data_IF_689434960310
#
_entry.id   IF_689434960310
#
_cell.length_a   1.000
_cell.length_b   1.000
_cell.length_c   1.000
_cell.angle_alpha   90.00
_cell.angle_beta   90.00
_cell.angle_gamma   90.00
#
_symmetry.space_group_name_H-M   'P 1'
#
loop_
_entity.id
_entity.type
_entity.pdbx_description
1 polymer ?
#
# COMPACT_ATOMS: atom_id res chain seq x y z
N UNK A 1 -62.97 -5.49 -34.41
CA UNK A 1 -61.54 -5.44 -34.72
C UNK A 1 -60.73 -4.07 -34.21
N UNK A 2 -60.41 -4.75 -32.62
CA UNK A 2 -60.04 -5.73 -31.95
C UNK A 2 -59.08 -5.19 -31.37
N UNK A 3 -58.29 -4.81 -30.16
CA UNK A 3 -59.52 -5.20 -28.78
C UNK A 3 -58.40 -4.73 -27.74
N UNK A 4 -59.69 -4.35 -26.46
CA UNK A 4 -59.72 -4.39 -25.45
C UNK A 4 -58.34 -3.75 -24.37
N UNK A 5 -57.98 -3.47 -23.17
CA UNK A 5 -59.23 -3.15 -22.38
C UNK A 5 -58.38 -2.35 -21.31
N UNK A 6 -59.11 -1.49 -20.15
CA UNK A 6 -59.17 -0.78 -19.45
C UNK A 6 -58.70 -1.34 -17.76
N UNK A 7 -58.57 -0.80 -16.98
CA UNK A 7 -58.13 0.09 -15.80
C UNK A 7 -59.46 -1.01 -14.63
N UNK A 8 -58.77 -1.60 -13.29
CA UNK A 8 -59.33 -1.23 -12.20
C UNK A 8 -58.30 -0.07 -11.30
N UNK A 9 -58.19 0.55 -10.88
CA UNK A 9 -59.67 1.42 -9.95
C UNK A 9 -59.56 0.50 -8.17
N UNK A 10 -58.79 1.21 -7.17
CA UNK A 10 -59.91 2.08 -6.41
C UNK A 10 -58.88 1.92 -4.52
N UNK A 11 -59.08 3.21 -3.95
CA UNK A 11 -59.88 4.43 -4.43
C UNK A 11 -60.35 4.46 -2.40
N UNK A 12 -59.96 6.40 -2.37
CA UNK A 12 -60.27 7.11 -1.51
C UNK A 12 -61.31 6.79 -0.26
N UNK A 13 -61.19 7.21 0.88
CA UNK A 13 -61.86 7.63 2.04
C UNK A 13 -61.42 7.95 3.15
N UNK A 14 -62.13 9.23 3.63
CA UNK A 14 -61.87 10.26 4.52
C UNK A 14 -63.53 10.53 5.46
N UNK A 15 -63.55 10.14 6.20
CA UNK A 15 -64.51 10.36 7.26
C UNK A 15 -64.60 9.94 9.07
N UNK A 16 -64.38 10.99 10.01
CA UNK A 16 -65.23 11.17 11.60
C UNK A 16 -64.85 9.98 12.45
N UNK A 17 -64.18 10.90 13.65
CA UNK A 17 -64.66 10.54 14.91
C UNK A 17 -64.56 9.05 15.37
N UNK A 18 -64.01 8.89 16.16
CA UNK A 18 -63.99 8.22 17.57
C UNK A 18 -63.19 8.04 18.40
N UNK A 19 -63.42 8.51 19.34
CA UNK A 19 -62.62 8.30 21.09
C UNK A 19 -62.33 7.06 21.43
N UNK A 20 -61.63 6.23 21.68
CA UNK A 20 -60.80 5.43 22.39
C UNK A 20 -59.36 5.40 22.73
N UNK A 21 -58.81 5.29 24.04
CA UNK A 21 -57.46 5.37 24.39
C UNK A 21 -56.89 3.95 23.69
N UNK A 22 -56.16 3.54 23.43
CA UNK A 22 -55.71 2.12 23.00
C UNK A 22 -53.91 2.51 23.17
N UNK A 23 -53.66 1.58 23.88
CA UNK A 23 -51.98 1.71 24.17
C UNK A 23 -50.93 1.46 22.66
N UNK A 24 -50.67 2.34 22.43
CA UNK A 24 -49.27 2.02 20.90
C UNK A 24 -48.38 1.27 21.50
N UNK A 25 -48.00 -0.33 21.10
CA UNK A 25 -46.57 -0.66 21.27
C UNK A 25 -45.68 0.15 20.84
N UNK A 26 -44.68 0.28 21.62
CA UNK A 26 -43.66 1.12 20.63
C UNK A 26 -43.03 0.41 19.87
N UNK A 27 -43.25 0.75 18.75
CA UNK A 27 -41.93 0.44 17.36
C UNK A 27 -40.35 0.70 17.94
N UNK A 28 -39.99 -0.25 18.97
CA UNK A 28 -38.84 -0.37 19.16
C UNK A 28 -37.94 -0.35 17.66
N UNK A 29 -36.87 0.29 17.39
CA UNK A 29 -36.35 0.89 16.30
C UNK A 29 -35.61 -0.25 16.80
N UNK A 30 -35.54 -1.42 16.41
CA UNK A 30 -34.39 -2.22 15.69
C UNK A 30 -33.37 -1.92 15.31
N UNK A 31 -32.39 -1.02 16.36
CA UNK A 31 -30.83 -0.90 15.80
C UNK A 31 -30.87 -2.44 15.26
N UNK A 32 -30.30 -2.62 14.25
CA UNK A 32 -29.23 -3.23 13.56
C UNK A 32 -28.01 -3.86 14.52
N UNK A 33 -27.94 -4.54 15.49
CA UNK A 33 -26.30 -5.05 16.19
C UNK A 33 -25.73 -5.17 15.02
N UNK A 34 -24.50 -4.18 15.09
CA UNK A 34 -23.46 -4.31 14.09
C UNK A 34 -23.05 -5.85 14.41
N UNK A 35 -22.67 -6.60 13.72
CA UNK A 35 -22.13 -7.89 13.76
C UNK A 35 -20.54 -7.46 15.09
N UNK A 36 -20.85 -8.06 16.32
CA UNK A 36 -19.81 -7.63 17.05
C UNK A 36 -18.45 -8.44 16.60
N UNK A 37 -17.18 -7.64 16.08
CA UNK A 37 -16.40 -8.39 15.59
C UNK A 37 -15.74 -8.43 17.10
N UNK A 38 -14.82 -9.78 17.33
CA UNK A 38 -14.43 -9.76 18.84
C UNK A 38 -12.90 -9.82 18.11
N UNK A 39 -12.39 -9.10 18.80
CA UNK A 39 -10.68 -8.56 18.91
C UNK A 39 -10.36 -7.72 20.23
N UNK A 40 -8.64 -7.99 21.10
CA UNK A 40 -8.28 -7.57 22.06
C UNK A 40 -7.79 -6.48 21.72
N UNK A 41 -8.31 -5.18 23.26
CA UNK A 41 -8.63 -4.00 23.17
C UNK A 41 -7.22 -3.74 24.28
N UNK A 42 -6.90 -4.46 25.57
CA UNK A 42 -6.24 -4.77 26.17
C UNK A 42 -5.19 -4.70 25.90
N UNK A 43 -4.07 -3.36 25.85
CA UNK A 43 -2.69 -3.15 25.39
C UNK A 43 -1.59 -4.30 26.26
N UNK A 44 -0.89 -5.30 25.21
CA UNK A 44 -0.23 -6.29 25.69
C UNK A 44 0.81 -5.88 24.83
N UNK A 45 2.51 -5.32 24.75
CA UNK A 45 3.16 -5.77 23.75
C UNK A 45 3.89 -6.71 23.78
N UNK A 46 3.56 -8.11 24.75
CA UNK A 46 3.78 -9.74 24.65
C UNK A 46 2.75 -10.34 23.85
N UNK A 47 1.36 -9.85 23.90
CA UNK A 47 0.58 -11.12 23.56
C UNK A 47 0.28 -10.76 21.86
N UNK A 48 1.27 -11.98 21.31
CA UNK A 48 0.97 -11.74 20.18
C UNK A 48 -0.87 -11.86 19.01
N UNK A 49 -1.86 -12.25 20.23
CA UNK A 49 -3.26 -12.38 20.03
C UNK A 49 -3.54 -10.57 19.59
N UNK A 50 -3.34 -9.52 21.12
CA UNK A 50 -3.31 -8.08 20.76
C UNK A 50 -2.72 -7.85 19.70
N UNK A 51 -1.43 -8.39 19.55
CA UNK A 51 -0.67 -7.62 18.17
C UNK A 51 -1.12 -7.92 16.55
N UNK A 52 -1.94 -9.40 16.89
CA UNK A 52 -2.62 -9.32 15.34
C UNK A 52 -3.75 -8.27 15.14
N UNK A 53 -4.50 -8.08 16.22
CA UNK A 53 -5.73 -7.10 16.31
C UNK A 53 -5.33 -6.17 16.14
N UNK A 54 -5.01 -5.67 16.31
CA UNK A 54 -4.23 -4.01 16.73
C UNK A 54 -3.46 -3.79 15.26
N UNK A 55 -2.33 -4.64 14.39
CA UNK A 55 -2.09 -4.51 13.38
C UNK A 55 -3.23 -4.54 12.31
N UNK A 56 -4.12 -5.26 12.92
CA UNK A 56 -5.23 -5.93 11.36
C UNK A 56 -5.50 -4.67 11.49
N UNK A 57 -6.54 -4.00 12.35
CA UNK A 57 -6.97 -2.69 12.61
C UNK A 57 -6.50 -1.74 12.33
N UNK A 58 -4.96 -1.25 11.80
CA UNK A 58 -4.22 -0.51 11.71
C UNK A 58 -3.83 -1.01 10.18
N UNK A 59 -3.68 -1.63 9.75
CA UNK A 59 -3.42 -2.53 8.06
C UNK A 59 -4.57 -2.46 7.37
N UNK A 60 -5.84 -2.60 7.70
CA UNK A 60 -7.22 -2.33 7.55
C UNK A 60 -8.10 -1.95 8.25
N UNK A 61 -9.58 -2.21 7.66
CA UNK A 61 -10.84 -2.06 8.78
C UNK A 61 -11.43 -3.32 8.60
N UNK A 62 -11.32 -4.23 9.78
CA UNK A 62 -11.98 -5.20 10.44
C UNK A 62 -13.27 -6.18 9.87
N UNK A 63 -14.19 -4.65 10.22
CA UNK A 63 -15.44 -5.02 9.07
C UNK A 63 -15.27 -5.18 8.09
N UNK A 64 -15.50 -6.44 7.45
CA UNK A 64 -15.53 -7.20 6.25
C UNK A 64 -16.87 -6.21 5.20
N UNK A 65 -17.56 -5.69 5.34
CA UNK A 65 -18.26 -4.65 4.73
C UNK A 65 -17.36 -3.65 4.14
N UNK A 66 -15.97 -2.97 4.93
CA UNK A 66 -15.49 -1.88 4.33
C UNK A 66 -14.11 -2.20 3.46
N UNK A 67 -13.68 -1.37 3.26
CA UNK A 67 -12.28 -1.39 2.85
C UNK A 67 -11.71 0.14 2.98
N UNK A 68 -10.29 -0.29 3.49
CA UNK A 68 -9.32 1.02 4.27
C UNK A 68 -8.86 1.45 3.05
N UNK A 69 -8.82 2.74 2.69
CA UNK A 69 -8.40 3.68 2.03
C UNK A 69 -6.79 4.28 2.45
N UNK A 70 -5.58 4.06 1.66
CA UNK A 70 -4.40 4.58 2.71
C UNK A 70 -3.92 5.57 1.52
N UNK A 71 -3.41 6.49 1.43
CA UNK A 71 -3.13 7.91 0.48
C UNK A 71 -1.44 7.83 1.09
N UNK A 72 -0.47 7.95 0.29
CA UNK A 72 1.34 7.94 0.55
C UNK A 72 1.44 9.60 -0.37
N UNK A 73 2.44 10.00 0.09
CA UNK A 73 3.07 10.90 -0.59
C UNK A 73 4.85 11.38 -0.31
N UNK A 74 5.71 11.92 -1.34
CA UNK A 74 7.08 11.66 -0.75
C UNK A 74 7.69 12.20 -2.00
N UNK A 75 9.21 11.66 -1.72
CA UNK A 75 10.11 12.25 -2.94
C UNK A 75 10.81 10.62 -2.80
N UNK A 76 11.60 10.23 -3.96
CA UNK A 76 12.17 9.35 -3.99
C UNK A 76 13.86 10.47 -4.87
N UNK A 77 15.33 9.78 -3.61
CA UNK A 77 16.21 10.00 -4.17
C UNK A 77 17.01 9.51 -4.59
N UNK A 78 17.63 9.91 -5.42
CA UNK A 78 18.82 9.21 -6.32
C UNK A 78 20.55 9.21 -5.04
N UNK A 79 21.10 8.37 -4.76
CA UNK A 79 21.89 7.81 -4.14
C UNK A 79 22.99 7.49 -4.87
N UNK A 80 24.16 8.35 -5.01
CA UNK A 80 25.37 7.79 -6.42
C UNK A 80 26.63 7.78 -5.72
N UNK A 81 27.75 7.23 -5.48
CA UNK A 81 28.57 7.92 -5.45
C UNK A 81 29.44 9.15 -5.31
N UNK A 82 30.60 10.00 -4.98
CA UNK A 82 30.99 11.07 -5.52
C UNK A 82 30.32 12.04 -5.75
N UNK A 83 29.03 12.45 -5.56
CA UNK A 83 28.11 13.51 -5.67
C UNK A 83 27.15 13.69 -4.53
N UNK A 84 26.30 15.25 -4.62
CA UNK A 84 25.22 15.11 -4.13
C UNK A 84 23.78 14.49 -4.02
N UNK A 85 23.22 13.72 -3.01
CA UNK A 85 22.01 13.34 -3.34
C UNK A 85 21.04 13.48 -4.26
N UNK A 86 20.55 13.07 -5.30
CA UNK A 86 19.72 14.21 -5.93
C UNK A 86 18.21 13.65 -5.48
N UNK A 87 17.29 14.73 -5.46
CA UNK A 87 16.22 14.13 -6.02
C UNK A 87 15.38 14.09 -7.26
N UNK A 88 14.93 12.97 -7.78
CA UNK A 88 14.68 12.46 -8.92
C UNK A 88 13.29 13.07 -9.22
N UNK A 89 12.00 12.48 -8.25
CA UNK A 89 10.71 12.41 -8.62
C UNK A 89 10.10 12.54 -7.32
N UNK A 90 8.54 13.03 -7.55
CA UNK A 90 8.25 12.81 -6.53
C UNK A 90 7.35 11.78 -6.64
N UNK A 91 6.66 10.62 -5.35
CA UNK A 91 6.13 9.70 -5.35
C UNK A 91 4.61 9.81 -4.68
N UNK A 92 3.68 9.49 -5.44
CA UNK A 92 2.38 9.36 -4.96
C UNK A 92 1.55 8.55 -5.33
N UNK A 93 0.63 7.89 -4.54
CA UNK A 93 -0.12 6.85 -4.45
C UNK A 93 -1.44 6.47 -2.89
N UNK A 94 -1.82 5.67 -3.56
CA UNK A 94 -2.31 4.86 -2.70
C UNK A 94 -2.58 3.41 -2.71
N UNK A 95 -3.69 2.74 -1.65
CA UNK A 95 -3.89 1.34 -1.72
C UNK A 95 -5.30 1.32 -0.86
N UNK A 96 -5.85 0.35 -1.93
CA UNK A 96 -7.32 -0.09 -0.55
C UNK A 96 -7.03 -1.92 0.23
N UNK A 97 -7.47 -1.99 1.25
CA UNK A 97 -7.47 -3.14 1.60
C UNK A 97 -8.87 -3.41 2.25
N UNK A 98 -9.06 -5.05 2.20
CA UNK A 98 -10.51 -6.00 2.30
C UNK A 98 -9.96 -6.86 3.83
N UNK A 99 -10.18 -6.79 4.58
CA UNK A 99 -9.69 -8.04 6.14
C UNK A 99 -11.20 -8.74 5.60
N UNK A 100 -10.55 -10.42 5.62
CA UNK A 100 -11.18 -11.41 5.99
C UNK A 100 -10.78 -12.08 7.39
N UNK A 101 -11.97 -12.18 8.22
CA UNK A 101 -11.40 -12.56 9.42
C UNK A 101 -11.89 -14.64 8.95
N UNK A 102 -10.60 -15.07 9.19
CA UNK A 102 -10.30 -16.99 9.00
C UNK A 102 -11.21 -17.83 10.60
N UNK A 103 -11.61 -18.90 10.04
CA UNK A 103 -11.82 -20.04 11.26
C UNK A 103 -11.22 -19.59 12.37
N UNK A 104 -10.00 -19.79 12.30
CA UNK A 104 -8.91 -19.87 13.08
C UNK A 104 -8.27 -18.19 14.06
N UNK A 105 -9.73 -16.87 13.61
CA UNK A 105 -9.10 -15.84 14.23
C UNK A 105 -8.11 -15.16 13.56
N UNK A 106 -7.49 -15.68 12.69
CA UNK A 106 -6.70 -15.29 11.76
C UNK A 106 -7.17 -13.72 10.40
N UNK A 107 -6.77 -12.86 10.36
CA UNK A 107 -7.35 -12.01 9.11
C UNK A 107 -6.60 -12.14 7.82
N UNK A 108 -6.83 -12.75 6.91
CA UNK A 108 -6.40 -12.71 5.57
C UNK A 108 -7.05 -10.98 4.99
N UNK A 109 -5.50 -10.28 4.72
CA UNK A 109 -5.20 -9.53 4.05
C UNK A 109 -5.81 -9.37 2.57
N UNK A 110 -6.37 -8.79 1.60
CA UNK A 110 -6.56 -8.37 0.44
C UNK A 110 -6.35 -7.08 0.17
N UNK A 111 -4.77 -6.73 -0.56
CA UNK A 111 -4.64 -5.46 -0.97
C UNK A 111 -4.74 -5.21 -2.22
N UNK A 112 -4.64 -4.12 -2.64
CA UNK A 112 -4.20 -3.46 -4.38
C UNK A 112 -3.91 -2.15 -4.22
N UNK A 113 -2.92 -1.86 -4.55
CA UNK A 113 -2.05 -0.21 -4.73
C UNK A 113 -1.43 0.08 -5.74
N UNK A 114 -1.65 1.06 -5.78
CA UNK A 114 -0.87 1.90 -7.09
C UNK A 114 -0.15 3.17 -6.94
N UNK A 115 1.06 3.47 -7.19
CA UNK A 115 1.85 4.58 -6.88
C UNK A 115 2.74 5.13 -7.90
N UNK A 116 2.18 6.45 -8.07
CA UNK A 116 2.99 6.67 -9.93
C UNK A 116 3.83 7.55 -9.01
N UNK A 117 4.58 7.89 -10.02
CA UNK A 117 5.94 9.44 -10.29
C UNK A 117 5.42 10.58 -10.85
N UNK A 118 5.72 11.66 -10.15
CA UNK A 118 5.24 12.83 -10.13
C UNK A 118 6.52 13.69 -10.82
N UNK A 119 6.45 14.84 -11.28
CA UNK A 119 6.99 15.56 -11.63
C UNK A 119 7.20 16.52 -10.56
N UNK A 120 8.70 16.95 -10.22
CA UNK A 120 8.97 17.69 -9.17
C UNK A 120 8.15 19.21 -9.01
N UNK A 121 7.89 19.85 -10.06
CA UNK A 121 7.51 21.13 -10.22
C UNK A 121 5.78 21.22 -10.34
N UNK A 122 5.64 20.28 -11.56
CA UNK A 122 3.89 20.77 -11.55
C UNK A 122 3.26 20.09 -10.65
N UNK A 123 4.11 18.49 -9.93
CA UNK A 123 3.85 17.78 -9.68
C UNK A 123 2.31 16.44 -10.03
N UNK A 124 2.64 16.90 -11.65
CA UNK A 124 1.54 15.89 -12.39
C UNK A 124 2.13 14.37 -12.34
N UNK A 125 1.06 13.42 -12.93
CA UNK A 125 1.81 12.17 -12.57
C UNK A 125 2.30 12.07 -14.28
N UNK A 126 3.64 11.43 -14.47
CA UNK A 126 4.72 11.73 -15.30
C UNK A 126 4.78 10.21 -16.34
N UNK A 127 4.09 10.12 -17.57
CA UNK A 127 4.45 8.94 -18.33
C UNK A 127 5.93 8.77 -19.19
N UNK A 128 6.58 10.40 -18.90
CA UNK A 128 7.85 10.10 -18.83
C UNK A 128 8.65 11.08 -18.74
N UNK A 129 10.02 10.64 -18.20
CA UNK A 129 10.37 11.01 -17.26
C UNK A 129 12.66 11.30 -18.36
N UNK A 130 13.19 12.57 -17.53
CA UNK A 130 14.37 12.52 -18.39
C UNK A 130 15.59 12.09 -17.38
N UNK A 131 16.01 11.18 -17.71
CA UNK A 131 16.72 10.88 -16.62
C UNK A 131 18.19 11.41 -16.36
N UNK A 132 18.68 12.12 -15.86
CA UNK A 132 19.88 13.34 -15.60
C UNK A 132 20.85 12.53 -15.24
N UNK A 133 21.15 11.10 -15.42
CA UNK A 133 22.31 9.94 -15.15
C UNK A 133 22.34 9.41 -17.02
N UNK A 134 21.81 9.10 -17.35
CA UNK A 134 22.21 8.51 -18.74
C UNK A 134 21.76 9.71 -20.01
N UNK A 135 21.12 10.81 -19.20
CA UNK A 135 20.47 11.98 -21.00
C UNK A 135 19.46 11.55 -21.68
N UNK A 136 18.58 10.33 -21.05
CA UNK A 136 17.76 9.72 -21.87
C UNK A 136 16.26 9.70 -21.36
N UNK A 137 15.10 10.28 -22.44
CA UNK A 137 13.81 10.34 -21.83
C UNK A 137 13.59 8.58 -22.06
N UNK A 138 12.90 8.67 -20.52
CA UNK A 138 12.36 6.88 -20.33
C UNK A 138 10.76 7.48 -20.15
N UNK A 139 10.04 5.85 -20.57
CA UNK A 139 8.99 6.06 -20.06
C UNK A 139 8.86 5.34 -18.71
N UNK A 140 7.95 6.04 -18.17
CA UNK A 140 7.39 5.56 -16.74
C UNK A 140 7.02 4.75 -16.59
N UNK A 141 7.20 3.56 -15.54
CA UNK A 141 5.99 2.44 -14.95
C UNK A 141 6.19 2.83 -13.51
N UNK A 142 4.73 2.65 -13.45
CA UNK A 142 4.02 2.92 -11.69
C UNK A 142 4.26 1.84 -11.06
N UNK A 143 4.41 1.60 -9.72
CA UNK A 143 4.28 0.60 -8.64
C UNK A 143 3.06 0.29 -9.07
N UNK A 144 2.81 -0.80 -9.15
CA UNK A 144 1.18 -1.46 -9.73
C UNK A 144 1.18 -2.67 -9.34
N UNK A 145 1.01 -3.18 -7.58
CA UNK A 145 0.71 -4.13 -7.21
C UNK A 145 -0.83 -4.89 -6.89
N UNK A 146 -0.88 -6.29 -7.94
CA UNK A 146 -2.03 -6.85 -7.74
C UNK A 146 -2.50 -7.88 -8.09
N UNK A 147 -2.38 -8.79 -6.66
CA UNK A 147 -3.06 -8.36 -5.62
C UNK A 147 -1.71 -8.52 -4.50
N UNK A 148 -1.88 -7.99 -3.33
CA UNK A 148 -0.83 -7.92 -2.77
C UNK A 148 -1.05 -8.73 -1.16
N UNK A 149 -1.39 -9.84 -1.14
CA UNK A 149 -2.52 -10.41 -0.07
C UNK A 149 -1.64 -11.57 0.96
N UNK A 150 -1.33 -11.55 2.05
CA UNK A 150 -1.26 -12.27 3.26
C UNK A 150 -1.80 -12.79 4.60
N UNK A 151 -1.70 -13.23 5.12
CA UNK A 151 -2.56 -13.54 6.28
C UNK A 151 -1.80 -13.16 7.56
N UNK A 152 -2.75 -12.03 8.16
CA UNK A 152 -1.81 -11.57 9.89
C UNK A 152 -2.73 -12.42 10.77
N UNK A 153 -1.81 -12.96 11.42
CA UNK A 153 -2.30 -14.18 12.52
C UNK A 153 -1.54 -14.15 13.76
N UNK A 154 -1.43 -14.74 14.82
CA UNK A 154 -0.43 -14.40 15.80
C UNK A 154 0.62 -15.27 16.01
N UNK A 155 1.47 -15.70 14.48
CA UNK A 155 2.48 -16.15 14.14
C UNK A 155 2.76 -14.81 13.00
N UNK A 156 4.16 -14.86 13.18
CA UNK A 156 4.93 -13.60 11.97
C UNK A 156 4.53 -13.96 10.86
N UNK A 157 4.62 -13.27 9.57
CA UNK A 157 4.31 -13.68 8.11
C UNK A 157 5.11 -14.64 7.91
N UNK A 158 5.03 -15.18 6.64
CA UNK A 158 6.47 -15.78 6.05
C UNK A 158 6.80 -14.66 5.14
N UNK A 159 8.16 -14.70 4.52
CA UNK A 159 8.25 -13.68 3.41
C UNK A 159 7.69 -13.74 2.01
N UNK A 160 7.82 -12.61 1.63
CA UNK A 160 6.66 -12.60 0.51
C UNK A 160 7.27 -13.70 -0.36
N UNK A 161 6.65 -14.41 -1.41
CA UNK A 161 7.77 -15.51 -2.37
C UNK A 161 8.05 -15.31 -3.65
N UNK A 162 7.08 -13.81 -4.05
CA UNK A 162 6.99 -13.47 -5.04
C UNK A 162 7.18 -14.28 -6.72
N UNK A 163 5.69 -15.05 -6.33
CA UNK A 163 5.67 -16.22 -7.07
C UNK A 163 6.52 -17.30 -6.51
N UNK A 164 7.18 -17.60 -5.83
CA UNK A 164 8.42 -18.48 -5.46
C UNK A 164 9.99 -18.23 -5.99
N UNK A 165 10.16 -16.81 -6.79
CA UNK A 165 11.07 -16.57 -6.64
C UNK A 165 12.15 -16.23 -5.07
N UNK A 166 11.56 -15.45 -4.42
CA UNK A 166 11.73 -15.51 -3.07
C UNK A 166 11.73 -17.12 -1.72
N UNK A 167 12.79 -17.42 -1.72
CA UNK A 167 12.65 -19.00 -0.91
C UNK A 167 12.95 -18.90 0.56
N UNK A 168 13.19 -17.43 0.76
CA UNK A 168 13.07 -17.41 2.48
C UNK A 168 12.18 -17.79 3.31
N UNK A 169 12.66 -19.48 3.86
CA UNK A 169 11.74 -19.28 4.75
C UNK A 169 11.88 -19.01 6.20
N UNK A 170 11.00 -18.57 7.15
CA UNK A 170 11.40 -18.19 8.69
C UNK A 170 10.85 -19.02 9.68
N UNK A 171 11.64 -19.12 10.52
CA UNK A 171 10.79 -20.04 11.52
C UNK A 171 9.74 -19.12 12.27
N UNK A 172 8.78 -20.54 12.15
CA UNK A 172 7.35 -19.98 12.87
C UNK A 172 7.66 -19.50 14.72
N UNK A 173 7.71 -17.82 13.97
CA UNK A 173 7.68 -17.10 15.55
C UNK A 173 6.31 -16.59 16.15
N UNK A 174 6.21 -16.02 17.40
CA UNK A 174 4.69 -15.56 17.32
C UNK A 174 4.92 -14.11 16.90
N UNK A 175 3.69 -13.16 16.46
CA UNK A 175 3.72 -11.87 15.79
C UNK A 175 3.40 -10.64 17.05
N UNK A 176 5.09 -10.73 17.33
CA UNK A 176 5.33 -9.27 17.85
C UNK A 176 5.79 -8.31 17.41
N UNK A 177 5.62 -7.16 17.28
CA UNK A 177 6.57 -6.29 16.75
C UNK A 177 6.61 -5.09 17.25
N UNK A 178 7.59 -3.84 17.09
CA UNK A 178 8.01 -3.14 17.97
C UNK A 178 7.52 -2.26 18.29
N UNK A 179 6.97 -2.04 19.40
CA UNK A 179 5.96 -1.15 20.26
C UNK A 179 6.35 -0.09 20.53
N UNK A 180 6.04 1.07 20.88
CA UNK A 180 6.52 2.19 22.01
C UNK A 180 5.62 3.16 22.28
N UNK A 181 5.37 3.68 23.47
CA UNK A 181 4.75 4.83 23.55
C UNK A 181 5.23 5.97 23.25
N UNK A 182 4.52 6.74 22.58
CA UNK A 182 4.76 8.05 22.30
C UNK A 182 4.12 9.15 23.02
N UNK A 183 4.59 10.70 22.44
CA UNK A 183 3.72 11.58 23.60
C UNK A 183 2.83 11.86 23.68
N UNK A 184 2.13 12.64 24.19
CA UNK A 184 0.42 12.96 24.06
C UNK A 184 -0.66 11.91 24.34
N UNK A 185 -0.10 11.27 24.49
CA UNK A 185 -1.06 9.95 24.38
C UNK A 185 -1.39 8.82 23.02
N UNK A 186 -0.19 9.08 22.24
CA UNK A 186 -0.06 7.95 21.19
C UNK A 186 1.02 7.08 21.27
N UNK A 187 0.82 5.61 20.15
CA UNK A 187 1.66 5.11 20.19
C UNK A 187 2.23 4.70 18.66
N UNK A 188 3.42 4.34 19.02
CA UNK A 188 4.69 4.22 17.38
C UNK A 188 4.97 2.81 17.65
N UNK A 189 4.70 2.46 16.17
CA UNK A 189 5.00 1.21 15.65
C UNK A 189 6.45 1.47 14.57
N UNK A 190 6.90 0.50 14.76
CA UNK A 190 7.90 0.44 13.75
C UNK A 190 8.08 -1.69 13.24
N UNK A 191 7.51 -1.33 11.60
CA UNK A 191 7.64 -2.42 10.87
C UNK A 191 8.83 -2.47 9.82
N UNK A 192 9.41 -3.68 9.60
CA UNK A 192 10.03 -3.18 8.46
C UNK A 192 10.66 -4.76 7.76
N UNK A 193 10.91 -4.82 6.67
CA UNK A 193 11.36 -5.82 5.99
C UNK A 193 13.00 -5.85 4.95
N UNK A 194 14.00 -6.57 5.39
CA UNK A 194 15.15 -6.72 4.71
C UNK A 194 14.84 -8.12 3.72
N UNK A 195 15.22 -7.83 2.28
CA UNK A 195 15.05 -8.76 1.28
C UNK A 195 16.28 -8.96 0.78
N UNK A 196 16.76 -10.33 0.28
CA UNK A 196 17.51 -10.37 -0.95
C UNK A 196 17.43 -11.54 -1.02
N UNK A 197 16.90 -11.43 -2.33
CA UNK A 197 16.57 -12.73 -3.40
C UNK A 197 16.59 -12.63 -5.14
N UNK A 198 17.01 -13.67 -5.69
CA UNK A 198 16.76 -13.47 -7.30
C UNK A 198 16.05 -12.72 -8.00
N UNK A 199 16.81 -12.05 -9.10
CA UNK A 199 16.21 -10.99 -9.44
C UNK A 199 15.09 -11.41 -11.14
N UNK A 200 13.60 -10.89 -10.50
CA UNK A 200 13.30 -11.47 -12.03
C UNK A 200 13.97 -10.62 -13.21
N UNK A 201 14.59 -9.92 -13.31
CA UNK A 201 15.39 -9.25 -14.10
C UNK A 201 17.05 -9.53 -14.28
N UNK A 202 17.02 -10.63 -14.70
CA UNK A 202 18.25 -11.44 -15.09
C UNK A 202 19.07 -10.37 -15.84
N UNK A 203 20.97 -10.11 -15.29
CA UNK A 203 21.01 -9.33 -16.34
C UNK A 203 21.51 -9.70 -17.84
N UNK A 204 21.57 -11.37 -17.76
CA UNK A 204 21.80 -11.52 -19.35
C UNK A 204 20.58 -11.43 -20.73
N UNK A 205 19.49 -11.11 -19.78
CA UNK A 205 18.29 -10.82 -20.83
C UNK A 205 17.42 -9.54 -20.27
N UNK A 206 17.99 -8.85 -19.79
CA UNK A 206 17.66 -7.10 -18.55
C UNK A 206 18.55 -6.23 -18.80
N UNK A 207 19.97 -6.01 -19.71
CA UNK A 207 21.26 -5.79 -19.36
C UNK A 207 21.08 -4.07 -18.61
N UNK A 208 20.09 -3.25 -19.82
CA UNK A 208 19.59 -1.97 -19.29
C UNK A 208 18.76 -1.72 -17.90
N UNK A 209 18.05 -2.89 -17.19
CA UNK A 209 16.78 -2.57 -16.37
C UNK A 209 17.50 -3.64 -14.92
N UNK A 210 18.12 -4.59 -14.99
CA UNK A 210 18.66 -5.24 -14.53
C UNK A 210 20.03 -4.64 -13.49
N UNK A 211 19.79 -4.35 -12.27
CA UNK A 211 20.76 -3.79 -10.62
C UNK A 211 21.44 -4.84 -10.72
N UNK A 212 21.31 -6.88 -11.21
CA UNK A 212 22.50 -7.53 -10.48
C UNK A 212 20.83 -8.62 -10.61
N UNK A 213 21.73 -10.00 -10.03
CA UNK A 213 21.55 -11.28 -10.06
C UNK A 213 20.12 -11.50 -8.93
N UNK A 214 20.63 -10.62 -7.89
CA UNK A 214 19.78 -10.53 -6.87
C UNK A 214 19.49 -8.95 -6.59
N UNK A 215 18.11 -9.16 -6.36
CA UNK A 215 17.76 -8.27 -5.82
C UNK A 215 17.66 -7.99 -4.44
N UNK A 216 18.13 -6.35 -4.20
CA UNK A 216 18.29 -6.40 -2.24
C UNK A 216 17.31 -4.91 -2.13
N UNK A 217 16.46 -5.42 -1.76
CA UNK A 217 15.39 -4.13 -1.17
C UNK A 217 15.28 -4.34 0.41
N UNK A 218 15.13 -3.12 1.14
CA UNK A 218 14.51 -2.61 2.33
C UNK A 218 13.44 -2.08 2.41
N UNK A 219 12.53 -2.18 3.17
CA UNK A 219 11.07 -1.45 3.43
C UNK A 219 11.13 -1.28 4.63
N UNK A 220 10.34 -0.22 5.24
CA UNK A 220 10.00 -0.06 6.66
C UNK A 220 9.17 1.20 6.83
N UNK A 221 8.08 0.93 7.84
CA UNK A 221 7.50 1.50 8.36
C UNK A 221 7.35 1.92 10.23
N UNK A 222 6.69 3.37 10.15
CA UNK A 222 6.15 3.75 10.93
C UNK A 222 5.59 4.31 10.97
N UNK A 223 4.34 3.77 12.04
CA UNK A 223 2.69 4.09 12.44
C UNK A 223 2.97 4.85 13.63
N UNK A 224 2.71 6.00 13.75
CA UNK A 224 1.43 6.85 15.17
C UNK A 224 -0.07 6.80 14.97
N UNK A 225 -0.61 6.08 16.29
CA UNK A 225 -1.75 5.97 16.54
C UNK A 225 -1.82 6.42 17.36
N UNK A 226 -3.63 7.03 17.94
CA UNK A 226 -3.65 7.69 19.45
C UNK A 226 -4.11 6.13 20.54
N UNK A 227 -3.35 5.88 21.68
CA UNK A 227 -3.81 5.08 22.29
C UNK A 227 -5.36 4.95 22.86
N UNK A 228 -5.86 5.75 23.10
CA UNK A 228 -7.63 6.11 23.19
C UNK A 228 -7.82 5.02 21.81
N UNK A 229 -7.56 5.77 20.69
CA UNK A 229 -8.03 4.42 19.53
C UNK A 229 -7.92 2.74 19.57
N UNK A 230 -6.55 2.54 20.00
CA UNK A 230 -6.00 1.16 19.67
C UNK A 230 -7.05 0.58 21.47
N UNK A 231 -7.40 1.54 22.10
CA UNK A 231 -8.14 0.47 23.13
C UNK A 231 -9.62 0.42 23.08
N UNK A 232 -10.14 1.00 21.99
CA UNK A 232 -12.19 1.32 21.51
C UNK A 232 -12.07 0.09 21.10
N UNK A 233 -13.53 -0.23 21.74
CA UNK A 233 -13.66 -1.92 21.17
C UNK A 233 -15.14 -1.59 20.38
N UNK A 234 -15.03 -0.17 19.67
CA UNK A 234 -16.14 0.16 18.97
C UNK A 234 -15.42 0.76 17.41
N UNK A 235 -13.67 0.52 17.66
CA UNK A 235 -13.36 0.73 16.25
C UNK A 235 -12.66 -0.55 15.46
N UNK A 236 -13.47 -0.66 14.45
CA UNK A 236 -13.04 -2.08 13.44
C UNK A 236 -11.80 -1.17 12.65
N UNK A 237 -11.67 0.27 12.46
CA UNK A 237 -10.20 0.37 11.71
C UNK A 237 -9.72 1.98 12.58
N UNK A 238 -8.34 1.48 12.74
CA UNK A 238 -7.12 2.58 14.06
C UNK A 238 -6.98 3.64 12.99
N UNK A 239 -7.15 4.81 12.89
CA UNK A 239 -7.01 6.31 11.63
C UNK A 239 -5.58 6.26 12.31
N UNK A 240 -4.88 6.80 11.57
CA UNK A 240 -3.33 6.60 11.73
C UNK A 240 -2.15 7.52 11.13
N UNK A 241 -1.05 8.24 10.88
CA UNK A 241 -0.35 8.92 10.29
C UNK A 241 0.69 7.98 10.32
N UNK A 242 1.45 8.34 9.10
CA UNK A 242 3.02 7.19 9.14
C UNK A 242 3.96 7.78 8.37
N UNK A 243 5.10 6.98 7.93
CA UNK A 243 6.08 7.38 6.99
C UNK A 243 6.78 6.00 6.64
N UNK A 244 6.41 5.87 5.40
CA UNK A 244 7.11 4.92 4.75
C UNK A 244 8.26 5.28 3.86
N UNK A 245 9.02 4.17 4.37
CA UNK A 245 10.69 4.65 3.31
C UNK A 245 10.94 3.13 3.15
N UNK A 246 11.83 3.32 1.59
CA UNK A 246 12.45 2.07 1.23
C UNK A 246 13.92 2.51 0.16
N UNK A 247 14.46 1.44 0.56
CA UNK A 247 16.00 1.23 0.10
C UNK A 247 15.27 0.33 -1.36
N UNK A 248 15.72 0.59 -2.73
CA UNK A 248 15.90 -0.45 -3.27
C UNK A 248 16.71 0.11 -3.89
N UNK A 249 16.89 -0.72 -5.17
CA UNK A 249 17.97 -0.26 -6.83
C UNK A 249 17.41 0.06 -7.37
N UNK A 250 18.11 0.38 -8.44
CA UNK A 250 17.34 1.95 -9.39
C UNK A 250 16.36 1.02 -10.15
N UNK A 251 15.18 1.88 -10.63
CA UNK A 251 14.47 1.18 -10.77
C UNK A 251 14.28 0.57 -12.30
N UNK A 252 13.50 -0.37 -12.70
CA UNK A 252 14.00 -0.64 -13.66
C UNK A 252 13.88 0.13 -15.19
N UNK A 253 12.89 0.72 -15.53
CA UNK A 253 12.28 1.79 -16.22
C UNK A 253 13.17 2.53 -15.99
N UNK A 254 14.31 3.26 -15.10
CA UNK A 254 15.24 4.64 -15.50
C UNK A 254 16.49 3.77 -16.19
N UNK A 255 16.68 2.55 -16.93
CA UNK A 255 17.86 1.90 -17.75
C UNK A 255 18.99 2.25 -17.37
N UNK A 256 19.31 1.95 -15.53
CA UNK A 256 20.68 2.30 -15.10
C UNK A 256 21.49 0.76 -14.94
N UNK A 257 20.90 -0.30 -15.68
CA UNK A 257 21.32 -1.51 -15.59
C UNK A 257 22.08 -1.68 -14.10
N UNK A 258 23.76 -2.08 -14.13
CA UNK A 258 24.41 -2.17 -13.10
C UNK A 258 25.41 -0.93 -12.26
N UNK A 259 24.58 0.50 -12.80
CA UNK A 259 25.47 1.53 -12.56
C UNK A 259 25.31 1.42 -11.05
N UNK A 260 26.35 2.21 -10.44
CA UNK A 260 26.24 2.37 -8.91
C UNK A 260 24.99 2.79 -8.22
N UNK A 261 24.85 3.00 -7.36
CA UNK A 261 24.15 3.74 -6.40
C UNK A 261 22.67 2.84 -5.82
N UNK A 262 21.48 3.17 -5.71
CA UNK A 262 20.22 3.19 -5.74
C UNK A 262 19.29 4.21 -4.77
N UNK A 263 18.11 3.86 -4.65
CA UNK A 263 16.90 4.87 -4.31
C UNK A 263 16.96 4.83 -3.40
N UNK A 264 17.05 5.78 -2.53
CA UNK A 264 15.94 5.74 -1.21
C UNK A 264 14.35 7.01 -1.29
N UNK A 265 14.03 6.06 -0.56
CA UNK A 265 12.48 6.77 -0.78
C UNK A 265 12.13 7.26 0.62
N UNK A 266 11.54 8.66 0.93
CA UNK A 266 11.28 9.61 1.80
C UNK A 266 9.97 9.88 1.64
N UNK A 267 8.91 9.29 2.39
CA UNK A 267 7.95 9.65 1.98
C UNK A 267 6.62 9.45 3.47
N UNK A 268 5.33 10.33 4.08
CA UNK A 268 4.55 9.93 4.70
C UNK A 268 3.19 9.36 4.11
N UNK A 269 2.30 8.65 4.60
CA UNK A 269 1.24 8.17 4.57
C UNK A 269 -0.16 8.51 5.81
N UNK A 270 -1.26 8.24 5.50
CA UNK A 270 -2.39 8.37 6.11
C UNK A 270 -3.42 7.84 5.41
N UNK A 271 -4.46 7.56 6.03
CA UNK A 271 -5.91 6.99 6.18
C UNK A 271 -6.74 8.00 5.74
N UNK A 272 -6.84 7.86 4.82
CA UNK A 272 -8.51 8.58 3.83
C UNK A 272 -9.92 8.30 4.30
N UNK A 273 -10.43 8.67 5.65
CA UNK A 273 -11.82 7.81 5.64
C UNK A 273 -13.27 8.11 4.26
N UNK A 274 -12.66 9.07 3.69
CA UNK A 274 -13.91 9.40 2.69
C UNK A 274 -13.58 8.57 0.90
N UNK A 275 -12.42 7.67 1.44
CA UNK A 275 -11.98 6.81 0.04
C UNK A 275 -11.86 7.26 -0.82
N UNK A 276 -11.98 7.18 -2.31
CA UNK A 276 -11.88 7.49 -3.33
C UNK A 276 -11.80 9.40 -3.73
N UNK A 277 -13.36 9.27 -2.63
CA UNK A 277 -13.87 10.98 -2.61
C UNK A 277 -12.41 11.69 -1.52
N UNK A 278 -12.30 11.34 -0.59
CA UNK A 278 -10.87 11.89 -0.18
C UNK A 278 -9.27 12.17 -1.09
N UNK A 279 -9.22 11.34 -2.10
CA UNK A 279 -8.15 11.28 -2.96
C UNK A 279 -7.81 12.23 -3.99
N UNK A 280 -6.55 12.67 -4.39
CA UNK A 280 -5.91 14.12 -5.02
C UNK A 280 -6.62 13.15 -6.41
N UNK A 281 -7.65 14.30 -7.19
CA UNK A 281 -8.46 14.39 -8.18
C UNK A 281 -7.59 13.23 -9.22
N UNK A 282 -5.75 13.70 -9.39
CA UNK A 282 -4.95 13.63 -10.34
C UNK A 282 -4.86 12.03 -10.57
N UNK A 283 -4.81 11.34 -9.13
CA UNK A 283 -4.08 10.12 -8.68
C UNK A 283 -5.55 9.21 -9.19
N UNK A 284 -6.54 9.64 -9.11
CA UNK A 284 -7.97 9.13 -9.74
C UNK A 284 -8.05 9.37 -10.75
N UNK A 285 -7.55 9.85 -11.58
CA UNK A 285 -7.73 9.82 -12.75
C UNK A 285 -6.47 9.20 -13.54
N UNK A 286 -5.55 8.92 -12.66
CA UNK A 286 -4.46 8.71 -13.36
C UNK A 286 -4.73 6.70 -13.07
N UNK A 287 -5.49 6.21 -11.91
CA UNK A 287 -5.72 5.33 -11.77
C UNK A 287 -6.55 4.64 -12.65
N UNK A 288 -7.74 5.29 -12.47
CA UNK A 288 -9.00 5.02 -13.78
C UNK A 288 -8.29 5.10 -15.51
N UNK A 289 -7.19 6.05 -15.70
CA UNK A 289 -6.81 5.69 -17.41
C UNK A 289 -5.92 4.20 -17.68
N UNK A 290 -5.77 3.67 -16.19
CA UNK A 290 -5.17 1.98 -16.07
C UNK A 290 -6.17 1.38 -15.93
N UNK A 291 -7.05 1.00 -14.81
CA UNK A 291 -8.48 0.40 -14.89
C UNK A 291 -8.66 0.92 -13.47
N UNK A 292 -10.20 0.74 -13.83
CA UNK A 292 -10.73 1.25 -12.13
C UNK A 292 -11.14 0.68 -11.11
N UNK A 293 -10.56 -0.83 -11.32
CA UNK A 293 -10.06 -2.00 -10.41
C UNK A 293 -9.27 -0.96 -9.61
N UNK A 294 -8.40 -0.55 -9.81
CA UNK A 294 -7.12 0.02 -9.03
C UNK A 294 -8.04 1.07 -7.74
N UNK A 295 -9.15 1.63 -7.75
CA UNK A 295 -9.81 2.13 -7.12
C UNK A 295 -10.67 1.80 -6.02
N UNK A 296 -10.50 0.10 -6.06
CA UNK A 296 -10.98 -0.97 -4.65
C UNK A 296 -10.24 -1.75 -4.48
N UNK A 297 -10.39 -2.67 -3.15
CA UNK A 297 -9.80 -3.91 -2.52
C UNK A 297 -10.48 -4.92 -3.61
N UNK A 298 -9.39 -6.15 -3.76
CA UNK A 298 -9.87 -7.11 -4.03
C UNK A 298 -11.01 -7.81 -3.45
N UNK A 299 -12.10 -8.50 -3.65
CA UNK A 299 -13.60 -9.20 -3.24
C UNK A 299 -13.13 -10.84 -2.64
N UNK A 300 -12.35 -11.14 -3.91
CA UNK A 300 -11.34 -12.51 -3.29
C UNK A 300 -9.81 -12.54 -3.42
N UNK A 301 -10.32 -13.88 -3.00
CA UNK A 301 -8.16 -13.92 -2.55
C UNK A 301 -8.20 -14.41 -3.85
N UNK A 302 -7.14 -14.03 -4.32
CA UNK A 302 -6.50 -14.96 -5.57
C UNK A 302 -4.99 -14.52 -5.45
N UNK A 303 -3.88 -15.17 -6.37
CA UNK A 303 -2.50 -14.93 -6.26
C UNK A 303 -1.67 -15.57 -7.57
N UNK A 304 -0.32 -15.41 -7.44
CA UNK A 304 0.78 -15.32 -6.10
C UNK A 304 0.65 -13.19 -6.32
N UNK A 305 1.17 -13.02 -5.19
CA UNK A 305 1.07 -11.79 -4.78
C UNK A 305 2.52 -11.88 -5.34
N UNK A 306 2.69 -10.94 -6.06
CA UNK A 306 3.88 -10.20 -6.48
C UNK A 306 4.51 -8.68 -5.90
N UNK A 307 6.09 -8.58 -6.36
CA UNK A 307 6.34 -7.00 -6.40
C UNK A 307 5.74 -6.17 -7.81
N UNK A 308 6.62 -5.13 -7.72
CA UNK A 308 6.25 -4.40 -8.64
C UNK A 308 7.36 -4.41 -9.55
N UNK A 309 8.53 -5.35 -9.35
CA UNK A 309 9.57 -6.02 -10.21
C UNK A 309 9.14 -7.50 -10.91
N UNK A 310 8.16 -8.27 -10.40
CA UNK A 310 8.20 -9.58 -10.82
C UNK A 310 7.11 -9.09 -12.13
N UNK A 311 6.13 -7.97 -11.78
CA UNK A 311 5.14 -7.76 -12.67
C UNK A 311 5.73 -6.85 -13.74
N UNK A 312 6.85 -5.35 -13.42
CA UNK A 312 7.43 -5.32 -14.70
C UNK A 312 8.25 -6.45 -15.38
N UNK A 313 8.64 -7.55 -15.18
CA UNK A 313 9.12 -9.02 -15.64
C UNK A 313 8.50 -9.23 -16.65
N UNK A 314 6.68 -9.29 -16.13
CA UNK A 314 5.73 -9.76 -16.66
C UNK A 314 5.22 -9.01 -17.89
N UNK A 315 5.07 -7.96 -17.66
CA UNK A 315 4.39 -6.68 -18.59
C UNK A 315 5.27 -6.00 -19.69
N UNK A 316 6.43 -6.20 -19.39
CA UNK A 316 7.47 -5.18 -20.24
C UNK A 316 8.42 -6.39 -21.00
N UNK A 317 9.16 -5.38 -21.95
CA UNK A 317 10.25 -6.16 -22.92
C UNK A 317 11.44 -5.65 -22.51
N UNK A 318 12.39 -6.10 -22.35
CA UNK A 318 13.98 -5.65 -22.43
C UNK A 318 14.11 -4.15 -23.60
N UNK A 319 14.40 -3.53 -22.97
CA UNK A 319 14.90 -1.79 -23.31
C UNK A 319 16.14 -2.21 -24.37
N UNK A 320 16.05 -1.79 -25.90
CA UNK A 320 17.22 -2.17 -26.80
C UNK A 320 18.37 -1.38 -26.15
N UNK A 321 19.18 -2.42 -26.55
CA UNK A 321 21.18 -1.96 -25.67
C UNK A 321 21.92 -1.13 -27.40
N UNK A 322 22.19 0.29 -26.63
CA UNK A 322 22.67 0.53 -28.03
C UNK A 322 24.04 0.39 -28.12
N UNK A 323 24.39 -0.06 -29.36
CA UNK A 323 25.93 -0.29 -29.64
C UNK A 323 26.70 0.58 -28.75
N UNK A 324 27.85 -0.42 -27.89
CA UNK A 324 28.71 0.40 -27.06
C UNK A 324 28.11 0.98 -25.72
N UNK A 325 26.95 0.74 -25.49
CA UNK A 325 25.93 1.00 -24.18
C UNK A 325 26.79 0.30 -23.06
N UNK A 326 26.97 1.35 -21.95
CA UNK A 326 27.84 0.69 -20.83
C UNK A 326 26.90 1.80 -19.67
N UNK A 327 26.75 0.99 -18.30
CA UNK A 327 25.94 1.63 -17.11
C UNK A 327 26.90 2.77 -17.06
N UNK A 328 25.87 4.25 -16.33
CA UNK A 328 26.70 5.35 -16.55
C UNK A 328 27.15 4.96 -14.84
N UNK A 329 28.57 5.65 -15.17
CA UNK A 329 29.51 5.63 -14.14
C UNK A 329 29.50 6.91 -13.08
N UNK A 330 29.50 6.43 -11.83
CA UNK A 330 29.17 7.36 -11.01
C UNK A 330 30.75 8.73 -11.18
N UNK A 331 30.56 9.95 -10.40
CA UNK A 331 31.98 10.61 -10.61
C UNK A 331 32.90 9.85 -10.19
N UNK A 332 34.15 10.53 -10.05
CA UNK A 332 35.26 9.73 -9.53
C UNK A 332 35.82 10.44 -8.14
N UNK A 333 36.08 9.50 -7.13
CA UNK A 333 35.97 9.92 -5.52
C UNK A 333 36.79 11.24 -5.80
N UNK A 334 36.43 11.99 -4.50
CA UNK A 334 36.87 13.45 -4.37
C UNK A 334 38.17 13.21 -3.79
N UNK A 335 39.19 14.30 -4.47
CA UNK A 335 40.57 14.25 -3.69
C UNK A 335 40.21 14.52 -2.04
N UNK A 336 40.90 13.54 -1.31
CA UNK A 336 40.73 13.52 0.10
C UNK A 336 41.32 15.01 0.55
N UNK A 337 41.05 15.42 2.12
CA UNK A 337 41.18 17.03 2.36
C UNK A 337 42.98 16.70 2.87
N UNK A 338 43.97 17.36 2.53
CA UNK A 338 45.24 17.35 3.23
C UNK A 338 44.68 17.34 4.65
N UNK A 339 45.59 16.72 5.82
CA UNK A 339 45.70 16.57 7.01
C UNK A 339 45.55 17.91 7.57
N UNK A 340 44.84 18.40 8.48
CA UNK A 340 44.49 19.64 9.18
C UNK A 340 46.08 20.05 9.75
N UNK A 341 46.69 20.75 9.74
CA UNK A 341 47.69 21.31 10.42
C UNK A 341 47.25 21.79 11.82
N UNK A 342 47.59 21.36 12.67
CA UNK A 342 47.25 21.76 13.93
C UNK A 342 47.50 23.14 14.38
#
# INVERSE_FOLDING_TARGET
MDKFNLSRRESLGLAAFATGMAAVPGVASARSKKPAVDFVTDIDFKDPKWTRDTYARIDGDIDPTKEKCGWIKGKAMGVRPNEKIRTLFGVEGFSFVRMKKLEDGSYRRMLREIVFYTDLETGEVMDKWHNPYTDETVKVVPIANDPFNFTISEYAPEGPSYGGLNTDLREREPFLQDWEYGPNGTMILNTGIDLMYPNALQPSQWPRESAGAMNRVSEHFIYVVEKADVENPELTHIPHIGSWSRITPWLPWMLMGQAEGHISYFTHFQTIPEGVAGLPAHLVKAARDMDEKWLSAPTEDYGPSLSSLEVYAREQTPAPVPEGWEPPKAPPAPAGFPPRKD
#
